data_IF_036599686956
#
_entry.id   IF_036599686956
#
_cell.length_a   1.000
_cell.length_b   1.000
_cell.length_c   1.000
_cell.angle_alpha   90.00
_cell.angle_beta   90.00
_cell.angle_gamma   90.00
#
_symmetry.space_group_name_H-M   'P 1'
#
loop_
_entity.id
_entity.type
_entity.pdbx_description
1 polymer ?
#
# COMPACT_ATOMS: atom_id res chain seq x y z
N UNK A 1 -1.31 9.67 -37.16
CA UNK A 1 -1.69 10.10 -35.65
C UNK A 1 -3.42 10.01 -35.44
N UNK A 2 -3.91 10.24 -33.91
CA UNK A 2 -4.89 9.46 -33.59
C UNK A 2 -5.85 11.16 -32.94
N UNK A 3 -7.10 10.78 -33.20
CA UNK A 3 -7.80 12.09 -33.15
C UNK A 3 -8.15 12.69 -31.61
N UNK A 4 -7.68 11.79 -30.89
CA UNK A 4 -7.13 12.77 -29.46
C UNK A 4 -6.59 13.31 -29.61
N UNK A 5 -5.25 13.29 -29.94
CA UNK A 5 -4.11 14.17 -30.02
C UNK A 5 -4.46 15.42 -31.14
N UNK A 6 -5.74 15.17 -31.85
CA UNK A 6 -5.34 16.21 -33.20
C UNK A 6 -6.13 16.83 -32.50
N UNK A 7 -7.57 16.75 -31.46
CA UNK A 7 -8.06 18.09 -30.42
C UNK A 7 -7.18 18.62 -29.39
N UNK A 8 -6.36 17.88 -29.10
CA UNK A 8 -5.36 18.43 -27.94
C UNK A 8 -4.69 19.51 -28.67
N UNK A 9 -4.39 19.43 -29.61
CA UNK A 9 -3.53 20.68 -30.81
C UNK A 9 -4.31 21.72 -30.87
N UNK A 10 -5.77 20.99 -31.38
CA UNK A 10 -6.48 22.36 -31.47
C UNK A 10 -7.06 23.44 -30.36
N UNK A 11 -6.84 22.72 -29.31
CA UNK A 11 -7.39 23.77 -28.51
C UNK A 11 -5.97 24.06 -27.51
N UNK A 12 -4.58 24.06 -27.78
CA UNK A 12 -3.16 24.30 -27.45
C UNK A 12 -2.82 23.52 -26.27
N UNK A 13 -3.48 21.87 -26.21
CA UNK A 13 -3.21 21.78 -24.54
C UNK A 13 -2.19 20.74 -24.69
N UNK A 14 -1.36 20.67 -23.60
CA UNK A 14 0.00 19.38 -23.90
C UNK A 14 -0.30 17.79 -23.73
N UNK A 15 -1.34 17.98 -23.99
CA UNK A 15 -2.32 16.63 -23.44
C UNK A 15 -2.09 16.50 -22.22
N UNK A 16 -2.93 15.34 -21.60
CA UNK A 16 -2.78 14.87 -20.23
C UNK A 16 -1.69 13.99 -19.98
N UNK A 17 -1.16 14.12 -18.51
CA UNK A 17 0.55 13.77 -18.25
C UNK A 17 0.03 12.09 -18.34
N UNK A 18 1.51 11.17 -18.29
CA UNK A 18 0.90 9.83 -18.69
C UNK A 18 1.03 9.41 -17.22
N UNK A 19 -0.38 8.53 -17.12
CA UNK A 19 -1.20 8.52 -15.65
C UNK A 19 0.37 7.13 -14.82
N UNK A 20 1.15 7.66 -13.75
CA UNK A 20 1.77 6.83 -12.64
C UNK A 20 0.87 6.81 -11.36
N UNK A 21 0.89 5.88 -11.21
CA UNK A 21 -0.03 5.15 -10.41
C UNK A 21 0.81 5.15 -8.73
N UNK A 22 1.61 5.56 -8.74
CA UNK A 22 3.01 5.70 -7.85
C UNK A 22 3.15 7.23 -7.57
N UNK A 23 3.03 7.72 -8.24
CA UNK A 23 3.22 9.47 -8.28
C UNK A 23 1.89 10.20 -7.77
N UNK A 24 1.43 10.67 -6.64
CA UNK A 24 0.98 11.69 -6.05
C UNK A 24 1.01 13.05 -6.29
N UNK A 25 0.34 13.56 -7.27
CA UNK A 25 0.30 15.00 -6.77
C UNK A 25 -0.59 15.95 -5.91
N UNK A 26 0.33 16.68 -5.06
CA UNK A 26 0.03 16.99 -4.07
C UNK A 26 -1.18 18.30 -4.36
N UNK A 27 -1.19 18.60 -5.34
CA UNK A 27 -2.10 19.90 -5.54
C UNK A 27 -3.45 19.69 -6.29
N UNK A 28 -3.35 17.88 -6.51
CA UNK A 28 -4.93 17.05 -7.18
C UNK A 28 -6.37 17.20 -6.25
N UNK A 29 -5.88 17.03 -4.55
CA UNK A 29 -6.60 16.77 -3.51
C UNK A 29 -7.70 17.73 -3.31
N UNK A 30 -7.96 18.70 -4.31
CA UNK A 30 -8.94 19.74 -3.82
C UNK A 30 -10.34 19.03 -4.55
N UNK A 31 -10.62 17.60 -5.04
CA UNK A 31 -11.69 17.31 -5.98
C UNK A 31 -12.48 16.85 -4.70
N UNK A 32 -13.98 17.25 -3.97
CA UNK A 32 -14.88 16.72 -3.83
C UNK A 32 -15.04 15.60 -4.96
N UNK A 33 -15.12 14.38 -3.76
CA UNK A 33 -15.38 12.76 -4.53
C UNK A 33 -17.06 13.25 -5.07
N UNK A 34 -17.07 13.74 -6.55
CA UNK A 34 -18.63 13.51 -6.79
C UNK A 34 -18.93 12.37 -7.26
N UNK A 35 -19.72 11.68 -6.25
CA UNK A 35 -20.18 10.38 -6.92
C UNK A 35 -21.33 10.54 -8.03
N UNK A 36 -20.74 10.44 -8.94
CA UNK A 36 -21.67 10.28 -10.30
C UNK A 36 -21.28 8.58 -10.48
N UNK A 37 -22.58 7.72 -9.82
CA UNK A 37 -22.95 6.21 -9.71
C UNK A 37 -24.94 6.50 -9.34
N UNK A 38 -25.70 6.19 -10.71
CA UNK A 38 -27.10 6.01 -10.39
C UNK A 38 -26.96 4.66 -9.48
N UNK A 39 -28.45 5.62 -8.74
CA UNK A 39 -29.09 4.15 -7.99
C UNK A 39 -28.70 3.02 -7.93
N UNK A 40 -28.12 2.90 -6.77
CA UNK A 40 -27.87 1.36 -5.77
C UNK A 40 -27.02 2.23 -4.41
N UNK A 41 -27.78 1.58 -3.33
CA UNK A 41 -27.20 1.56 -1.95
C UNK A 41 -26.02 0.71 -1.92
N UNK A 42 -24.74 1.54 -2.48
CA UNK A 42 -23.52 0.76 -2.41
C UNK A 42 -22.62 1.84 -1.42
N UNK A 43 -22.98 1.78 -0.44
CA UNK A 43 -21.98 2.29 0.71
C UNK A 43 -20.49 2.05 0.51
N UNK A 44 -19.54 2.58 -0.10
CA UNK A 44 -18.62 2.47 -0.53
C UNK A 44 -17.53 1.81 0.55
N UNK A 45 -17.61 0.37 0.13
CA UNK A 45 -16.73 -0.45 1.58
C UNK A 45 -15.53 -0.09 2.10
N UNK A 46 -15.49 0.50 3.33
CA UNK A 46 -14.85 0.78 4.35
C UNK A 46 -13.81 0.14 4.71
N UNK A 47 -12.74 0.14 3.79
CA UNK A 47 -11.73 -0.71 4.18
C UNK A 47 -11.43 -0.13 5.40
N UNK A 48 -10.63 -1.27 6.40
CA UNK A 48 -9.74 -1.64 7.62
C UNK A 48 -8.89 -1.06 7.52
N UNK A 49 -8.14 0.23 8.17
CA UNK A 49 -6.88 0.93 7.62
C UNK A 49 -6.04 0.04 8.42
N UNK A 50 -5.83 -0.81 9.25
CA UNK A 50 -4.96 -1.86 9.52
C UNK A 50 -4.68 -3.18 8.05
N UNK A 51 -6.10 -3.23 7.96
CA UNK A 51 -5.87 -3.79 6.40
C UNK A 51 -5.31 -3.45 5.61
N UNK A 52 -5.46 -2.41 5.08
CA UNK A 52 -4.86 -1.33 4.05
C UNK A 52 -3.14 -1.19 4.38
N UNK A 53 -3.12 -0.78 5.32
CA UNK A 53 -1.38 -1.20 6.04
C UNK A 53 -0.68 -2.44 5.83
N UNK A 54 -1.59 -3.82 6.15
CA UNK A 54 -0.74 -4.52 6.24
C UNK A 54 -0.99 -5.29 4.10
N UNK A 55 -1.83 -4.61 3.39
CA UNK A 55 -1.63 -5.49 1.99
C UNK A 55 -0.57 -4.23 1.28
N UNK A 56 -0.15 -3.01 1.85
CA UNK A 56 0.17 -1.98 1.64
C UNK A 56 2.16 -2.61 1.43
N UNK A 57 1.92 -2.88 2.91
CA UNK A 57 3.56 -3.90 3.56
C UNK A 57 3.51 -4.87 2.88
N UNK A 58 2.64 -6.17 2.04
CA UNK A 58 2.87 -7.15 2.25
C UNK A 58 3.28 -7.19 -0.05
N UNK A 59 2.48 -5.73 -0.33
CA UNK A 59 2.92 -5.37 -1.60
C UNK A 59 4.53 -5.01 -1.83
N UNK A 60 4.67 -3.84 -1.17
CA UNK A 60 5.92 -3.75 -0.85
C UNK A 60 7.36 -4.57 -0.80
N UNK A 61 6.86 -6.06 -0.13
CA UNK A 61 7.58 -7.15 0.10
C UNK A 61 7.86 -7.37 -1.59
N UNK A 62 6.76 -8.04 -2.20
CA UNK A 62 6.51 -8.45 -3.72
C UNK A 62 7.48 -8.03 -4.65
N UNK A 63 7.51 -6.34 -4.37
CA UNK A 63 8.48 -5.73 -5.03
C UNK A 63 9.47 -5.30 -5.08
N UNK A 64 9.94 -5.22 -3.60
CA UNK A 64 11.28 -5.44 -2.96
C UNK A 64 12.13 -6.65 -3.50
N UNK A 65 11.32 -7.94 -3.16
CA UNK A 65 11.99 -9.09 -3.40
C UNK A 65 11.91 -9.58 -5.19
N UNK A 66 11.41 -8.76 -5.71
CA UNK A 66 10.43 -9.57 -7.06
C UNK A 66 10.06 -10.82 -7.17
N UNK A 67 8.97 -10.79 -5.94
CA UNK A 67 8.39 -12.25 -5.65
C UNK A 67 7.75 -12.48 -6.90
N UNK A 68 7.73 -14.04 -7.01
CA UNK A 68 6.81 -14.56 -8.20
C UNK A 68 5.58 -15.06 -7.89
N UNK A 69 4.35 -15.01 -8.42
CA UNK A 69 2.84 -15.17 -7.94
C UNK A 69 2.86 -16.54 -7.02
N UNK A 70 3.55 -17.28 -7.59
CA UNK A 70 3.22 -18.54 -6.92
C UNK A 70 4.04 -18.92 -5.64
N UNK A 71 4.56 -17.52 -4.86
CA UNK A 71 4.97 -17.87 -3.81
C UNK A 71 4.13 -17.34 -2.12
N UNK A 72 4.11 -18.16 -1.21
CA UNK A 72 3.62 -17.57 0.01
C UNK A 72 3.06 -16.03 0.22
N UNK A 73 3.87 -15.03 0.00
CA UNK A 73 3.38 -13.48 0.02
C UNK A 73 2.31 -13.15 -0.47
N UNK A 74 1.65 -13.87 -2.16
CA UNK A 74 0.58 -13.48 -3.07
C UNK A 74 -0.72 -14.61 -2.14
N UNK A 75 -0.57 -15.21 -1.45
CA UNK A 75 -1.67 -15.81 -0.32
C UNK A 75 -1.76 -15.10 0.50
N UNK A 76 -0.81 -14.26 1.55
CA UNK A 76 -0.97 -13.41 2.22
C UNK A 76 -1.70 -12.27 1.43
N UNK A 77 -1.36 -11.49 0.22
CA UNK A 77 -1.90 -10.56 -0.27
C UNK A 77 -3.39 -11.29 -0.48
N UNK A 78 -3.78 -12.05 -1.12
CA UNK A 78 -5.54 -12.36 -1.20
C UNK A 78 -6.44 -12.69 0.21
N UNK A 79 -5.42 -13.30 1.00
CA UNK A 79 -6.24 -12.95 2.41
C UNK A 79 -6.61 -12.33 2.87
N UNK A 80 -5.36 -10.88 3.04
CA UNK A 80 -5.73 -9.41 3.04
C UNK A 80 -6.59 -8.82 2.00
N UNK A 81 -6.87 -8.79 0.98
CA UNK A 81 -7.85 -8.75 0.16
C UNK A 81 -9.25 -9.60 0.61
N UNK A 82 -9.49 -10.53 0.46
CA UNK A 82 -10.82 -11.23 1.11
C UNK A 82 -11.33 -10.33 2.60
N UNK A 83 -10.37 -9.96 3.16
CA UNK A 83 -11.25 -9.51 4.58
C UNK A 83 -10.80 -8.51 4.87
N UNK A 84 -10.54 -7.20 3.51
CA UNK A 84 -10.43 -5.89 3.78
C UNK A 84 -11.18 -4.93 4.47
N UNK A 85 -12.15 -5.53 4.63
CA UNK A 85 -13.22 -4.44 5.62
C UNK A 85 -12.61 -4.85 6.62
N UNK A 86 -12.57 -5.79 7.73
CA UNK A 86 -12.15 -6.51 8.61
C UNK A 86 -10.75 -6.07 9.26
N UNK A 87 -10.72 -5.90 10.84
CA UNK A 87 -8.83 -5.70 11.30
C UNK A 87 -8.39 -7.19 10.94
N UNK A 88 -7.13 -7.49 10.61
CA UNK A 88 -6.18 -8.66 10.39
C UNK A 88 -5.86 -8.96 11.86
N UNK A 89 -6.27 -10.17 11.43
CA UNK A 89 -5.46 -11.39 13.04
C UNK A 89 -4.21 -11.04 13.12
N UNK A 90 -3.91 -10.51 14.82
CA UNK A 90 -1.96 -10.33 15.22
C UNK A 90 -1.27 -11.37 14.25
N UNK A 91 -2.24 -12.59 14.45
CA UNK A 91 -1.24 -13.73 13.58
C UNK A 91 -0.82 -13.66 12.39
N UNK A 92 -1.61 -12.73 11.68
CA UNK A 92 -1.56 -12.17 10.30
C UNK A 92 -0.11 -11.06 10.51
N UNK A 93 -0.40 -10.19 10.81
CA UNK A 93 0.49 -8.81 11.46
C UNK A 93 1.86 -9.50 11.68
N UNK A 94 2.40 -10.45 12.94
CA UNK A 94 3.62 -10.99 13.34
C UNK A 94 3.93 -11.78 12.48
N UNK A 95 3.09 -12.40 11.45
CA UNK A 95 4.24 -13.14 10.02
C UNK A 95 4.30 -12.72 9.28
N UNK A 96 4.11 -11.65 9.09
CA UNK A 96 4.42 -10.78 7.68
C UNK A 96 6.06 -9.57 8.57
N UNK A 97 5.37 -8.99 9.86
CA UNK A 97 6.89 -8.70 10.93
C UNK A 97 8.34 -9.54 10.50
N UNK A 98 7.36 -10.58 11.13
CA UNK A 98 8.52 -12.02 10.87
C UNK A 98 9.74 -12.00 9.41
N UNK A 99 8.69 -11.93 8.78
CA UNK A 99 9.13 -12.12 7.01
C UNK A 99 9.86 -11.34 6.78
N UNK A 100 9.65 -10.11 7.05
CA UNK A 100 10.54 -8.75 7.09
C UNK A 100 11.73 -8.74 7.70
N UNK A 101 11.49 -9.33 8.61
CA UNK A 101 12.98 -9.71 9.89
C UNK A 101 14.12 -10.79 9.36
N UNK A 102 13.27 -11.45 8.69
CA UNK A 102 14.45 -12.61 8.12
C UNK A 102 14.49 -12.19 6.87
N UNK A 103 13.82 -11.45 6.00
CA UNK A 103 14.14 -11.21 4.74
C UNK A 103 14.91 -9.67 4.57
N UNK A 104 15.18 -9.13 5.51
CA UNK A 104 15.43 -7.38 5.03
C UNK A 104 17.04 -7.61 5.41
N UNK A 105 17.69 -8.68 5.68
CA UNK A 105 19.00 -8.28 6.64
C UNK A 105 19.22 -7.49 7.76
N UNK A 106 18.11 -7.53 8.09
CA UNK A 106 17.96 -6.42 9.78
C UNK A 106 17.77 -4.68 9.54
N UNK A 107 16.77 -4.63 8.19
CA UNK A 107 16.59 -3.14 7.87
C UNK A 107 14.84 -3.29 8.10
N UNK A 108 14.53 -2.26 8.66
CA UNK A 108 12.93 -2.30 8.59
C UNK A 108 12.54 -2.30 7.37
N UNK A 109 11.20 -2.22 6.82
CA UNK A 109 10.28 -2.40 5.47
C UNK A 109 10.60 -0.58 5.20
N UNK A 110 10.03 0.14 5.95
CA UNK A 110 10.20 1.60 5.86
C UNK A 110 12.11 1.87 5.57
N UNK A 111 12.50 1.13 6.06
CA UNK A 111 14.22 1.66 5.45
C UNK A 111 14.47 1.25 4.04
N UNK A 112 13.80 -0.25 3.92
CA UNK A 112 13.96 -0.67 2.37
C UNK A 112 13.76 0.43 1.28
N UNK A 113 12.11 0.87 1.74
CA UNK A 113 11.19 1.59 0.62
C UNK A 113 12.18 3.04 1.08
N UNK A 114 13.01 3.74 1.56
CA UNK A 114 13.34 5.26 1.18
C UNK A 114 14.15 4.80 1.09
N UNK A 115 15.14 3.86 0.69
CA UNK A 115 16.10 4.05 -0.58
C UNK A 115 15.30 3.70 -2.05
N UNK A 116 14.91 3.56 -2.26
CA UNK A 116 13.74 3.76 -3.88
C UNK A 116 13.15 5.28 -3.86
N UNK A 117 12.46 5.73 -2.67
CA UNK A 117 12.08 7.20 -2.40
C UNK A 117 13.20 8.34 -2.38
N UNK A 118 14.59 7.98 -2.37
CA UNK A 118 15.51 9.25 -2.84
C UNK A 118 15.54 9.69 -3.69
N UNK A 119 15.49 8.46 -4.88
CA UNK A 119 15.09 8.94 -6.40
C UNK A 119 13.65 8.72 -7.21
N UNK A 120 12.66 8.32 -6.42
CA UNK A 120 11.20 8.38 -6.79
C UNK A 120 10.13 9.23 -6.18
N UNK A 121 9.57 9.79 -6.72
CA UNK A 121 8.29 11.24 -5.87
C UNK A 121 6.96 9.80 -5.51
N UNK A 122 7.39 8.70 -4.39
CA UNK A 122 6.32 7.92 -3.73
C UNK A 122 5.07 8.84 -3.21
N UNK A 123 3.72 8.38 -3.55
CA UNK A 123 2.78 8.95 -2.25
C UNK A 123 2.97 7.84 -0.60
N UNK A 124 2.97 9.34 0.03
CA UNK A 124 3.51 8.53 1.38
C UNK A 124 2.61 8.35 2.33
N UNK A 125 1.21 7.65 1.53
CA UNK A 125 -0.35 6.83 2.06
C UNK A 125 0.29 5.40 2.09
N UNK A 126 0.99 4.93 0.92
CA UNK A 126 1.33 3.69 0.67
C UNK A 126 2.64 2.82 1.45
N UNK A 127 3.15 4.32 1.82
CA UNK A 127 5.01 3.93 2.91
C UNK A 127 4.28 3.94 4.66
N UNK A 128 3.37 4.47 4.78
CA UNK A 128 2.89 4.29 5.79
C UNK A 128 2.68 3.41 6.55
N UNK A 129 3.18 2.91 7.82
CA UNK A 129 2.92 1.77 8.48
C UNK A 129 2.88 2.18 9.83
N UNK A 130 2.41 2.78 10.18
CA UNK A 130 2.55 3.48 11.99
C UNK A 130 1.41 2.73 12.66
N UNK A 131 -0.34 1.94 12.02
CA UNK A 131 -0.53 1.25 13.43
C UNK A 131 -0.03 0.06 13.27
N UNK A 132 0.54 -0.75 11.97
CA UNK A 132 0.80 -1.57 12.11
C UNK A 132 2.65 -1.86 13.19
N UNK A 133 3.22 -1.17 13.14
CA UNK A 133 4.15 -0.46 14.02
C UNK A 133 4.04 -0.45 15.54
N UNK A 134 2.72 0.40 16.02
CA UNK A 134 2.45 0.33 17.11
C UNK A 134 1.86 -0.64 17.57
N UNK A 135 0.85 -1.72 16.73
CA UNK A 135 0.52 -3.13 17.12
C UNK A 135 1.36 -4.06 17.58
N UNK A 136 2.61 -4.14 16.65
CA UNK A 136 3.91 -4.82 17.29
C UNK A 136 3.73 -4.72 18.71
N UNK A 137 4.57 -3.12 18.50
CA UNK A 137 4.86 -3.09 20.07
C UNK A 137 4.00 -3.14 21.30
N UNK A 138 2.65 -3.54 21.05
CA UNK A 138 1.72 -3.76 22.27
C UNK A 138 1.88 -5.07 22.19
N UNK A 139 2.60 -6.20 21.39
CA UNK A 139 1.97 -7.42 21.60
C UNK A 139 3.53 -8.25 22.04
N UNK A 140 3.39 -9.02 22.81
CA UNK A 140 4.41 -9.94 23.08
C UNK A 140 4.91 -11.25 22.74
N UNK A 141 6.03 -11.47 22.73
CA UNK A 141 6.59 -12.73 22.08
C UNK A 141 6.19 -13.52 23.41
N UNK A 142 6.36 -14.65 23.06
CA UNK A 142 6.00 -15.91 24.10
C UNK A 142 6.49 -16.30 25.45
N UNK A 143 7.55 -15.12 25.32
CA UNK A 143 8.67 -15.41 26.47
C UNK A 143 7.89 -14.17 27.75
N UNK A 144 6.98 -13.32 26.72
CA UNK A 144 6.63 -11.96 27.31
C UNK A 144 7.57 -10.84 27.23
N UNK A 145 8.31 -10.20 26.41
CA UNK A 145 8.88 -9.57 25.94
C UNK A 145 8.16 -8.37 24.52
N UNK A 146 8.31 -7.44 24.91
CA UNK A 146 8.05 -6.34 23.62
C UNK A 146 8.63 -6.94 22.38
N UNK A 147 7.69 -7.40 21.76
CA UNK A 147 7.97 -7.46 20.04
C UNK A 147 8.79 -5.81 19.11
N UNK A 148 9.99 -6.02 18.77
CA UNK A 148 10.46 -5.16 17.87
C UNK A 148 9.85 -5.28 16.66
N UNK A 149 9.30 -3.90 15.93
CA UNK A 149 8.55 -3.95 14.49
C UNK A 149 9.56 -3.31 13.55
N UNK A 150 9.30 -3.93 12.56
CA UNK A 150 10.16 -4.27 11.44
C UNK A 150 9.32 -3.35 10.33
N UNK A 151 8.49 -3.05 10.33
CA UNK A 151 7.64 -2.09 9.51
C UNK A 151 8.14 -1.43 8.81
#
# INVERSE_FOLDING_TARGET
MGAARDFLELINHKGLPLFNPLVGDSHVNNRQEYDNTGSGNLQPEKCNETAKQLYNAIMWLIILWNAKPDTPLFNFKDEVIKYKTYEPFESSIKRVNTTIKNGSKGKTLTEMINGYRADNDIRDEICNFNILKNKIRDMKDQQGNTMESYF
#
